data_IF_005785583030
#
_entry.id   IF_005785583030
#
_cell.length_a   1.000
_cell.length_b   1.000
_cell.length_c   1.000
_cell.angle_alpha   90.00
_cell.angle_beta   90.00
_cell.angle_gamma   90.00
#
_symmetry.space_group_name_H-M   'P 1'
#
loop_
_entity.id
_entity.type
_entity.pdbx_description
1 polymer ?
#
# COMPACT_ATOMS: atom_id res chain seq x y z
N UNK A 1 43.28 -53.46 -10.79
CA UNK A 1 42.52 -52.91 -9.66
C UNK A 1 41.98 -51.65 -9.35
N UNK A 2 41.22 -51.03 -10.15
CA UNK A 2 40.90 -49.63 -9.84
C UNK A 2 39.72 -49.29 -10.33
N UNK A 3 38.74 -49.56 -10.26
CA UNK A 3 37.49 -49.76 -10.95
C UNK A 3 35.58 -49.70 -9.65
N UNK A 4 36.30 -49.79 -8.58
CA UNK A 4 35.44 -50.15 -7.58
C UNK A 4 35.15 -49.05 -6.25
N UNK A 5 35.71 -47.56 -6.74
CA UNK A 5 35.48 -46.59 -5.06
C UNK A 5 35.31 -45.56 -6.23
N UNK A 6 34.64 -45.33 -7.73
CA UNK A 6 33.93 -44.25 -8.24
C UNK A 6 32.48 -44.52 -8.38
N UNK A 7 31.87 -45.74 -8.30
CA UNK A 7 30.85 -45.94 -8.13
C UNK A 7 29.85 -45.51 -6.77
N UNK A 8 30.81 -45.94 -5.72
CA UNK A 8 30.01 -45.64 -3.68
C UNK A 8 29.75 -44.39 -3.92
N UNK A 9 30.72 -43.48 -4.79
CA UNK A 9 31.11 -42.07 -4.02
C UNK A 9 29.78 -41.47 -5.02
N UNK A 10 29.39 -41.78 -6.03
CA UNK A 10 27.84 -41.17 -6.99
C UNK A 10 26.67 -41.84 -6.07
N UNK A 11 26.61 -42.85 -5.44
CA UNK A 11 25.56 -43.14 -4.93
C UNK A 11 25.61 -42.97 -3.71
N UNK A 12 26.50 -42.49 -3.06
CA UNK A 12 25.89 -41.55 -1.55
C UNK A 12 25.77 -39.59 -1.84
N UNK A 13 26.08 -39.29 -2.63
CA UNK A 13 25.66 -37.99 -2.82
C UNK A 13 24.48 -37.58 -3.94
N UNK A 14 24.05 -39.13 -4.11
CA UNK A 14 22.63 -39.11 -4.85
C UNK A 14 21.17 -39.50 -3.40
N UNK A 15 21.93 -39.84 -2.92
CA UNK A 15 21.28 -40.08 -1.32
C UNK A 15 21.05 -38.93 -0.64
N UNK A 16 22.06 -38.21 -0.67
CA UNK A 16 21.88 -36.97 0.51
C UNK A 16 21.24 -36.20 -0.70
N UNK A 17 21.32 -35.81 -1.65
CA UNK A 17 20.09 -34.84 -2.12
C UNK A 17 18.82 -34.93 -2.50
N UNK A 18 18.27 -36.34 -2.59
CA UNK A 18 17.07 -36.84 -2.45
C UNK A 18 16.44 -37.02 -0.84
N UNK A 19 17.27 -36.99 0.54
CA UNK A 19 17.27 -36.69 1.71
C UNK A 19 16.98 -35.17 1.87
N UNK A 20 17.62 -34.53 1.35
CA UNK A 20 17.61 -33.17 1.67
C UNK A 20 16.24 -32.00 0.44
N UNK A 21 16.16 -33.12 -0.34
CA UNK A 21 14.72 -33.03 -1.33
C UNK A 21 13.44 -32.97 -0.22
N UNK A 22 13.73 -34.29 0.29
CA UNK A 22 12.40 -34.73 0.98
C UNK A 22 12.15 -34.07 2.17
N UNK A 23 13.08 -33.32 3.06
CA UNK A 23 13.32 -32.89 3.95
C UNK A 23 12.40 -30.99 4.05
N UNK A 24 12.92 -30.83 2.59
CA UNK A 24 12.41 -29.69 2.57
C UNK A 24 10.77 -29.52 1.55
N UNK A 25 10.37 -30.31 1.55
CA UNK A 25 9.09 -30.91 1.32
C UNK A 25 8.30 -31.24 2.63
N UNK A 26 8.65 -31.31 3.11
CA UNK A 26 7.73 -32.01 4.80
C UNK A 26 7.63 -30.82 5.29
N UNK A 27 7.58 -29.87 5.22
CA UNK A 27 7.42 -28.40 6.20
C UNK A 27 6.17 -27.69 5.49
N UNK A 28 5.45 -27.48 4.29
CA UNK A 28 4.43 -26.96 4.17
C UNK A 28 3.40 -27.66 4.72
N UNK A 29 2.91 -27.05 6.21
CA UNK A 29 1.76 -26.97 6.45
C UNK A 29 0.77 -26.42 5.85
N UNK A 30 -0.27 -27.46 5.24
CA UNK A 30 -1.15 -26.95 4.54
C UNK A 30 -2.45 -26.65 4.85
N UNK A 31 -2.25 -24.65 5.30
CA UNK A 31 -3.38 -24.19 5.95
C UNK A 31 -4.70 -25.00 4.79
N UNK A 32 -5.44 -25.38 5.54
CA UNK A 32 -6.40 -26.16 4.69
C UNK A 32 -7.89 -25.49 5.08
N UNK A 33 -9.01 -25.73 4.02
CA UNK A 33 -10.08 -25.29 3.95
C UNK A 33 -10.67 -24.71 5.69
N UNK A 34 -10.55 -26.00 6.79
CA UNK A 34 -11.01 -25.37 8.10
C UNK A 34 -10.33 -24.22 8.53
N UNK A 35 -9.17 -24.20 8.32
CA UNK A 35 -8.10 -23.29 9.08
C UNK A 35 -8.25 -22.01 8.22
N UNK A 36 -8.69 -21.31 7.40
CA UNK A 36 -9.28 -20.25 6.10
C UNK A 36 -10.77 -20.15 7.45
N UNK A 37 -11.61 -20.83 7.52
CA UNK A 37 -13.11 -20.72 7.73
C UNK A 37 -12.99 -20.00 9.23
N UNK A 38 -11.76 -20.92 10.29
CA UNK A 38 -11.98 -20.29 11.66
C UNK A 38 -10.78 -19.10 11.43
N UNK A 39 -10.48 -18.66 10.65
CA UNK A 39 -10.03 -17.30 10.51
C UNK A 39 -10.44 -15.64 11.47
N UNK A 40 -9.88 -15.31 12.36
CA UNK A 40 -10.68 -13.86 13.06
C UNK A 40 -9.99 -13.09 13.05
N UNK A 41 -10.86 -11.73 13.32
CA UNK A 41 -10.45 -10.55 12.78
C UNK A 41 -11.29 -9.64 13.91
N UNK A 42 -9.91 -8.69 14.20
CA UNK A 42 -10.44 -7.78 15.80
C UNK A 42 -10.14 -6.63 15.60
N UNK A 43 -10.84 -5.76 15.66
CA UNK A 43 -11.51 -3.81 15.12
C UNK A 43 -12.25 -3.28 16.22
N UNK A 44 -12.21 -2.06 16.95
CA UNK A 44 -12.63 -1.57 17.11
C UNK A 44 -14.02 -2.08 18.11
N UNK A 45 -12.98 -3.10 18.88
CA UNK A 45 -13.98 -3.92 20.20
C UNK A 45 -14.40 -5.05 19.27
N UNK A 46 -14.51 -5.40 18.23
CA UNK A 46 -15.71 -6.00 17.13
C UNK A 46 -14.67 -7.37 17.12
N UNK A 47 -14.78 -8.50 17.26
CA UNK A 47 -14.45 -10.11 16.61
C UNK A 47 -15.48 -10.47 15.71
N UNK A 48 -14.65 -10.71 14.44
CA UNK A 48 -15.36 -11.07 13.28
C UNK A 48 -14.69 -12.32 12.77
N UNK A 49 -15.57 -12.91 11.93
CA UNK A 49 -15.44 -14.39 11.79
C UNK A 49 -15.33 -14.66 10.17
N UNK A 50 -14.53 -15.63 9.50
CA UNK A 50 -14.60 -15.66 8.24
C UNK A 50 -15.82 -16.41 7.59
N UNK A 51 -16.29 -17.09 8.06
CA UNK A 51 -17.66 -18.18 8.13
C UNK A 51 -18.70 -16.90 8.06
N UNK A 52 -18.78 -15.77 8.51
CA UNK A 52 -19.87 -15.46 8.38
C UNK A 52 -20.27 -14.61 7.58
N UNK A 53 -18.90 -14.01 6.74
CA UNK A 53 -18.69 -13.77 5.84
C UNK A 53 -19.12 -14.14 4.30
N UNK A 54 -19.02 -15.30 3.91
CA UNK A 54 -18.74 -15.93 2.45
C UNK A 54 -19.77 -15.76 1.76
N UNK A 55 -21.35 -14.88 1.95
CA UNK A 55 -22.07 -15.11 1.46
C UNK A 55 -22.18 -13.50 0.93
N UNK A 56 -21.44 -12.52 2.06
CA UNK A 56 -21.32 -10.89 1.65
C UNK A 56 -20.15 -10.94 0.42
N UNK A 57 -19.15 -11.63 1.05
CA UNK A 57 -17.85 -11.99 -0.09
C UNK A 57 -18.41 -12.08 -1.90
N UNK A 58 -18.94 -13.17 -1.94
CA UNK A 58 -19.61 -13.44 -2.83
C UNK A 58 -20.69 -12.77 -3.49
N UNK A 59 -21.24 -11.94 -3.35
CA UNK A 59 -22.38 -10.62 -3.27
C UNK A 59 -21.66 -9.73 -3.63
N UNK A 60 -20.79 -9.09 -2.65
CA UNK A 60 -20.05 -7.80 -3.00
C UNK A 60 -18.93 -7.41 -3.85
N UNK A 61 -17.86 -8.79 -3.30
CA UNK A 61 -16.30 -8.96 -3.54
C UNK A 61 -16.30 -9.92 -4.48
N UNK A 62 -16.30 -10.80 -4.42
CA UNK A 62 -16.15 -11.92 -5.65
C UNK A 62 -15.73 -11.32 -7.43
N UNK A 63 -16.65 -10.40 -7.78
CA UNK A 63 -17.23 -9.87 -8.75
C UNK A 63 -15.96 -9.28 -9.21
N UNK A 64 -15.12 -8.38 -8.37
CA UNK A 64 -13.63 -7.80 -8.68
C UNK A 64 -12.67 -8.55 -8.38
N UNK A 65 -12.76 -9.47 -7.29
CA UNK A 65 -11.49 -9.92 -6.43
C UNK A 65 -11.22 -11.25 -6.85
N UNK A 66 -12.40 -12.02 -7.08
CA UNK A 66 -11.95 -13.79 -7.37
C UNK A 66 -12.83 -14.01 -6.58
N UNK A 67 -12.93 -15.65 -6.77
CA UNK A 67 -13.27 -16.65 -5.38
C UNK A 67 -11.94 -17.43 -4.93
N UNK A 68 -11.14 -17.41 -5.40
CA UNK A 68 -9.83 -17.34 -4.28
C UNK A 68 -9.13 -15.93 -4.01
N UNK A 69 -9.55 -15.00 -4.26
CA UNK A 69 -8.85 -13.58 -3.64
C UNK A 69 -8.19 -13.32 -4.35
N UNK A 70 -7.63 -13.85 -5.67
CA UNK A 70 -6.48 -13.38 -6.64
C UNK A 70 -6.56 -11.97 -7.11
N UNK A 71 -7.53 -11.70 -7.04
CA UNK A 71 -7.90 -10.12 -7.79
C UNK A 71 -8.09 -10.38 -9.55
N UNK A 72 -8.61 -11.95 -9.70
CA UNK A 72 -8.66 -12.27 -11.44
C UNK A 72 -10.40 -12.29 -11.04
N UNK A 73 -11.18 -11.64 -10.44
CA UNK A 73 -12.59 -11.92 -11.06
C UNK A 73 -13.31 -11.82 -12.10
N UNK A 74 -14.34 -11.89 -12.49
CA UNK A 74 -14.83 -11.78 -13.91
C UNK A 74 -14.92 -10.43 -14.27
N UNK A 75 -15.08 -9.61 -13.33
CA UNK A 75 -15.20 -8.04 -13.62
C UNK A 75 -14.17 -7.31 -14.00
N UNK A 76 -12.84 -7.87 -13.17
CA UNK A 76 -11.01 -7.31 -13.40
C UNK A 76 -10.70 -6.94 -14.06
N UNK A 77 -11.31 -7.21 -15.54
CA UNK A 77 -10.51 -7.31 -16.60
C UNK A 77 -10.95 -5.95 -17.38
N UNK A 78 -11.87 -5.07 -17.13
CA UNK A 78 -12.08 -3.77 -16.91
C UNK A 78 -12.26 -2.90 -16.14
N UNK A 79 -11.36 -3.47 -15.14
CA UNK A 79 -11.08 -2.38 -13.93
C UNK A 79 -9.58 -1.83 -13.39
N UNK A 80 -9.51 -0.98 -13.78
CA UNK A 80 -8.12 -0.27 -13.78
C UNK A 80 -8.35 1.10 -12.46
N UNK A 81 -7.52 1.27 -11.34
CA UNK A 81 -6.09 0.32 -11.25
C UNK A 81 -6.69 -1.51 -11.04
N UNK A 82 -6.14 -2.53 -11.02
CA UNK A 82 -6.55 -4.13 -10.76
C UNK A 82 -7.24 -3.93 -9.22
N UNK A 83 -8.10 -4.91 -9.52
CA UNK A 83 -8.25 -5.58 -8.01
C UNK A 83 -7.21 -5.68 -6.90
N UNK A 84 -7.20 -5.79 -6.14
CA UNK A 84 -5.97 -6.81 -5.15
C UNK A 84 -5.98 -8.16 -4.76
N UNK A 85 -4.58 -8.50 -5.31
CA UNK A 85 -4.70 -9.70 -5.31
C UNK A 85 -4.59 -9.95 -3.41
N UNK A 86 -5.38 -10.74 -2.57
CA UNK A 86 -5.17 -10.77 -1.70
C UNK A 86 -4.29 -12.17 -1.15
N UNK A 87 -3.88 -12.78 -1.80
CA UNK A 87 -3.44 -14.42 -1.57
C UNK A 87 -1.97 -13.96 -1.15
N UNK A 88 -2.16 -12.72 -1.65
CA UNK A 88 0.30 -12.05 -1.62
C UNK A 88 0.02 -11.37 -0.22
N UNK A 89 -0.54 -10.86 0.80
CA UNK A 89 -0.49 -10.69 1.90
C UNK A 89 -0.47 -9.62 1.58
N UNK A 90 -0.49 -8.55 0.96
CA UNK A 90 0.06 -7.14 0.55
C UNK A 90 -1.00 -5.91 0.46
N UNK A 91 -0.59 -5.04 1.47
CA UNK A 91 -2.14 -4.36 0.73
C UNK A 91 -1.30 -3.18 1.21
N UNK A 92 -2.03 -1.96 0.59
CA UNK A 92 -2.10 -0.41 0.18
C UNK A 92 -1.69 0.12 1.49
N UNK A 93 -2.82 0.39 2.09
CA UNK A 93 -2.93 1.08 3.31
C UNK A 93 -3.18 0.16 4.67
N UNK A 94 -1.92 0.63 4.91
CA UNK A 94 -1.46 0.25 6.34
C UNK A 94 -1.21 1.26 7.32
N UNK A 95 -1.45 0.74 8.52
CA UNK A 95 -0.46 1.54 9.59
C UNK A 95 0.89 0.93 10.06
N UNK A 96 1.13 0.21 9.71
CA UNK A 96 2.57 -0.46 10.18
C UNK A 96 3.61 -0.65 8.99
N UNK A 97 4.73 -1.02 9.44
CA UNK A 97 5.96 -0.63 8.91
C UNK A 97 6.08 -1.79 6.98
N UNK A 98 6.31 -1.19 5.88
CA UNK A 98 6.25 -1.76 4.88
C UNK A 98 6.76 -3.12 5.13
N UNK A 99 6.42 -3.73 3.93
CA UNK A 99 6.70 -5.19 3.74
C UNK A 99 5.80 -5.99 5.20
N UNK A 100 5.70 -5.43 6.20
CA UNK A 100 4.91 -6.18 7.30
C UNK A 100 3.01 -6.52 6.93
N UNK A 101 2.26 -7.26 7.88
CA UNK A 101 0.75 -7.46 7.08
C UNK A 101 -0.08 -5.73 7.79
N UNK A 102 -1.19 -5.43 7.31
CA UNK A 102 -1.79 -4.72 7.79
C UNK A 102 -1.93 -4.95 9.45
N UNK A 103 -2.47 -4.31 10.22
CA UNK A 103 -3.80 -4.14 11.31
C UNK A 103 -5.44 -4.38 10.59
N UNK A 104 -6.14 -4.91 11.72
CA UNK A 104 -7.45 -5.39 11.20
C UNK A 104 -8.47 -4.30 11.20
N UNK A 105 -7.66 -3.15 11.77
CA UNK A 105 -8.12 -1.64 11.51
C UNK A 105 -8.02 -1.27 10.24
N UNK A 106 -6.98 -1.59 9.91
CA UNK A 106 -6.62 -0.65 8.65
C UNK A 106 -7.24 -1.39 7.55
N UNK A 107 -7.36 -2.85 7.40
CA UNK A 107 -8.38 -3.44 6.45
C UNK A 107 -9.99 -2.92 6.71
N UNK A 108 -10.44 -2.90 7.59
CA UNK A 108 -11.78 -2.56 8.29
C UNK A 108 -12.49 -1.21 7.92
N UNK A 109 -11.02 -0.13 7.74
CA UNK A 109 -11.49 0.92 7.50
C UNK A 109 -11.74 1.34 6.31
N UNK A 110 -10.44 0.52 4.94
CA UNK A 110 -10.55 0.14 3.81
C UNK A 110 -11.69 -0.15 3.50
N UNK A 111 -12.14 -1.43 3.82
CA UNK A 111 -13.64 -2.01 3.50
C UNK A 111 -14.49 -0.53 3.51
N UNK A 112 -14.82 0.16 5.04
CA UNK A 112 -15.30 1.49 5.03
C UNK A 112 -15.32 2.14 4.25
N UNK A 113 -14.46 2.96 3.54
CA UNK A 113 -14.26 4.12 3.17
C UNK A 113 -14.31 4.07 1.60
N UNK A 114 -13.76 2.40 1.25
CA UNK A 114 -13.35 2.27 0.09
C UNK A 114 -11.77 2.98 -0.44
N UNK A 115 -11.61 2.94 -1.89
CA UNK A 115 -10.29 3.76 -2.06
C UNK A 115 -10.06 4.47 -3.18
N UNK A 116 -10.20 6.08 -2.95
CA UNK A 116 -9.80 6.65 -4.26
C UNK A 116 -8.98 6.61 -5.31
N UNK A 117 -9.47 7.00 -6.55
CA UNK A 117 -8.75 6.46 -7.67
C UNK A 117 -8.97 5.04 -8.14
N UNK A 118 -9.78 4.53 -7.86
CA UNK A 118 -9.71 3.04 -8.16
C UNK A 118 -11.81 2.69 -8.11
N UNK A 119 -11.91 1.68 -8.06
CA UNK A 119 -13.19 1.18 -8.49
C UNK A 119 -13.87 0.40 -7.20
N UNK A 120 -12.71 0.43 -6.15
CA UNK A 120 -13.39 -0.10 -5.09
C UNK A 120 -14.07 0.96 -4.03
N UNK A 121 -15.62 0.44 -4.03
CA UNK A 121 -16.52 1.60 -3.80
C UNK A 121 -16.52 1.79 -1.88
N UNK A 122 -17.08 2.57 -1.07
CA UNK A 122 -17.63 2.56 0.19
C UNK A 122 -18.46 1.46 0.21
N UNK A 123 -18.01 0.45 1.29
CA UNK A 123 -19.20 -0.73 1.93
C UNK A 123 -19.68 0.05 3.22
N UNK A 124 -20.06 1.37 3.53
CA UNK A 124 -20.88 1.83 4.69
C UNK A 124 -22.15 1.18 4.68
N UNK A 125 -22.97 1.22 3.80
CA UNK A 125 -24.00 0.43 3.60
C UNK A 125 -23.91 -1.45 4.70
N UNK A 126 -22.80 -1.80 4.79
CA UNK A 126 -22.55 -2.69 4.90
C UNK A 126 -22.71 -2.47 6.93
N UNK A 127 -23.03 -3.43 7.96
CA UNK A 127 -23.35 -3.31 9.61
C UNK A 127 -21.96 -3.29 9.55
N UNK A 128 -21.69 -2.62 10.76
CA UNK A 128 -19.29 -3.08 11.27
C UNK A 128 -19.12 -4.60 11.48
N UNK A 129 -20.26 -5.23 11.69
CA UNK A 129 -20.13 -6.79 12.31
C UNK A 129 -19.71 -6.99 10.75
N UNK A 130 -20.78 -6.78 9.62
CA UNK A 130 -20.16 -7.88 8.46
C UNK A 130 -19.14 -7.02 7.82
N UNK A 131 -19.05 -5.87 8.09
CA UNK A 131 -17.41 -5.15 7.81
C UNK A 131 -16.25 -6.19 8.21
N UNK A 132 -16.33 -6.40 9.51
CA UNK A 132 -15.46 -7.22 10.60
C UNK A 132 -15.33 -8.51 10.25
N UNK A 133 -16.37 -9.38 9.67
CA UNK A 133 -16.01 -10.37 8.92
C UNK A 133 -15.76 -10.39 8.10
N UNK A 134 -15.65 -9.17 7.28
CA UNK A 134 -15.04 -9.47 5.72
C UNK A 134 -13.74 -9.21 5.37
N UNK A 135 -13.35 -8.50 6.91
CA UNK A 135 -11.98 -8.54 7.38
C UNK A 135 -11.26 -10.42 7.12
N UNK A 136 -11.95 -10.62 8.46
CA UNK A 136 -11.45 -12.15 8.59
C UNK A 136 -11.46 -13.02 6.98
N UNK A 137 -12.40 -12.79 6.13
CA UNK A 137 -12.60 -13.21 5.18
C UNK A 137 -11.71 -13.24 4.00
N UNK A 138 -10.92 -11.48 4.31
CA UNK A 138 -9.75 -11.44 3.43
C UNK A 138 -8.78 -11.85 3.90
N UNK A 139 -8.74 -11.85 5.03
CA UNK A 139 -7.19 -12.65 5.40
C UNK A 139 -7.04 -14.00 4.88
N UNK A 140 -8.38 -14.62 5.30
CA UNK A 140 -8.18 -16.40 5.01
C UNK A 140 -7.54 -16.62 3.94
N UNK A 141 -7.12 -15.95 2.55
CA UNK A 141 -6.47 -16.03 1.66
C UNK A 141 -5.59 -15.87 1.73
N UNK A 142 -4.85 -15.15 2.16
CA UNK A 142 -3.30 -15.24 2.27
C UNK A 142 -2.92 -16.00 4.18
N UNK A 143 -1.70 -17.47 3.46
CA UNK A 143 -1.28 -18.13 4.55
C UNK A 143 -0.45 -16.94 5.57
N UNK A 144 0.19 -15.92 5.34
CA UNK A 144 1.11 -14.99 6.10
C UNK A 144 0.11 -14.40 7.35
N UNK A 145 -1.03 -14.47 7.25
CA UNK A 145 -2.29 -13.77 8.32
C UNK A 145 -1.81 -15.07 9.55
N UNK A 146 -1.84 -16.44 9.39
CA UNK A 146 -1.59 -17.68 9.74
C UNK A 146 0.03 -17.70 10.48
N UNK A 147 0.85 -17.35 10.15
CA UNK A 147 1.91 -17.49 10.36
C UNK A 147 3.13 -16.20 10.46
N UNK A 148 2.28 -15.13 10.26
CA UNK A 148 3.09 -14.03 11.13
C UNK A 148 2.42 -13.08 11.42
N UNK A 149 2.78 -11.94 12.53
CA UNK A 149 2.21 -10.76 13.10
C UNK A 149 2.47 -9.32 12.33
N UNK A 150 1.04 -8.66 12.87
CA UNK A 150 1.04 -7.47 11.98
C UNK A 150 2.60 -6.77 12.76
N UNK A 151 3.22 -6.17 11.78
CA UNK A 151 4.24 -4.66 12.35
C UNK A 151 3.53 -4.08 13.63
N UNK A 152 4.49 -3.58 14.58
CA UNK A 152 3.71 -2.10 15.27
C UNK A 152 3.44 -1.33 14.52
N UNK A 153 2.28 -0.56 14.50
CA UNK A 153 1.83 0.80 14.20
C UNK A 153 2.98 1.74 14.18
N UNK A 154 3.38 2.29 13.24
CA UNK A 154 3.77 3.74 13.23
C UNK A 154 3.05 5.12 14.29
N UNK A 155 4.16 5.71 14.37
CA UNK A 155 3.57 6.63 15.69
C UNK A 155 3.74 8.04 14.58
N UNK A 156 3.00 8.31 14.73
CA UNK A 156 2.39 9.84 14.28
C UNK A 156 2.13 11.18 15.20
N UNK A 157 3.17 11.54 15.35
CA UNK A 157 3.57 13.09 16.46
C UNK A 157 2.75 14.14 16.10
N UNK A 158 2.29 14.22 17.06
CA UNK A 158 1.27 15.79 17.00
C UNK A 158 1.72 16.69 16.11
N UNK A 159 0.36 16.87 15.23
CA UNK A 159 0.68 17.95 14.08
C UNK A 159 1.18 19.16 14.52
N UNK A 160 1.94 19.66 14.37
CA UNK A 160 3.09 21.17 14.06
C UNK A 160 1.94 21.95 13.93
N UNK A 161 2.42 23.54 13.82
CA UNK A 161 1.55 24.80 13.48
C UNK A 161 2.69 24.71 12.29
N UNK A 162 1.58 25.05 10.76
CA UNK A 162 1.94 25.17 9.58
C UNK A 162 2.73 26.60 9.40
N UNK A 163 3.43 26.40 9.07
CA UNK A 163 4.18 28.00 8.95
C UNK A 163 4.77 27.90 7.21
N UNK A 164 5.11 28.95 6.61
CA UNK A 164 5.70 29.29 5.80
C UNK A 164 6.80 28.30 5.25
N UNK A 165 8.23 28.61 6.53
CA UNK A 165 9.41 28.06 6.60
C UNK A 165 8.87 26.59 6.11
N UNK A 166 8.14 25.93 7.44
CA UNK A 166 7.86 24.50 6.96
C UNK A 166 7.19 24.06 6.03
N UNK A 167 6.65 24.66 5.11
CA UNK A 167 6.08 24.23 3.68
C UNK A 167 6.90 24.58 2.35
N UNK A 168 8.12 25.11 2.83
CA UNK A 168 9.71 25.23 1.86
C UNK A 168 10.65 24.17 2.63
N UNK A 169 10.38 23.66 3.50
CA UNK A 169 11.55 22.61 4.03
C UNK A 169 11.05 21.59 3.72
N UNK A 170 9.51 21.10 3.60
CA UNK A 170 8.63 20.25 2.47
C UNK A 170 9.25 20.27 1.54
N UNK A 171 8.86 21.17 0.79
CA UNK A 171 9.69 21.73 -1.13
C UNK A 171 10.59 20.85 -0.83
N UNK A 172 11.65 21.70 -0.23
CA UNK A 172 12.93 20.90 -0.02
C UNK A 172 13.25 19.36 -0.27
N UNK A 173 12.49 19.02 0.73
CA UNK A 173 12.16 17.24 0.75
C UNK A 173 11.66 16.72 -0.27
N UNK A 174 10.66 17.28 -1.02
CA UNK A 174 9.72 17.03 -2.46
C UNK A 174 10.86 16.56 -3.11
N UNK A 175 11.99 17.39 -3.50
CA UNK A 175 12.97 17.83 -4.23
C UNK A 175 14.34 16.60 -3.82
N UNK A 176 14.79 16.66 -2.77
CA UNK A 176 15.69 15.88 -2.37
C UNK A 176 15.40 14.27 -2.52
N UNK A 177 14.36 14.00 -2.02
CA UNK A 177 13.81 12.69 -1.78
C UNK A 177 12.91 12.29 -3.45
N UNK A 178 13.40 12.86 -4.46
CA UNK A 178 13.10 12.49 -5.91
C UNK A 178 11.34 12.27 -5.99
N UNK A 179 11.02 12.45 -5.73
CA UNK A 179 9.26 12.38 -5.39
C UNK A 179 8.92 13.19 -6.55
N UNK A 180 9.67 14.07 -7.00
CA UNK A 180 8.83 14.85 -8.75
C UNK A 180 9.06 13.66 -9.80
N UNK A 181 10.02 12.88 -9.89
CA UNK A 181 10.46 11.79 -10.53
C UNK A 181 9.17 11.20 -11.49
N UNK A 182 8.40 10.93 -10.24
CA UNK A 182 6.85 10.25 -10.32
C UNK A 182 6.14 11.19 -10.54
N UNK A 183 5.74 11.87 -9.66
CA UNK A 183 4.79 12.96 -8.96
C UNK A 183 4.60 14.16 -10.10
N UNK A 184 5.62 14.59 -10.86
CA UNK A 184 6.39 15.55 -11.44
C UNK A 184 6.30 16.91 -10.59
N UNK A 185 7.20 17.71 -11.19
CA UNK A 185 7.94 18.50 -10.56
C UNK A 185 7.10 19.60 -9.43
N UNK A 186 5.46 19.92 -9.70
CA UNK A 186 4.23 20.43 -9.43
C UNK A 186 3.79 19.81 -8.83
N UNK A 187 3.79 18.43 -8.52
CA UNK A 187 2.97 16.99 -8.74
C UNK A 187 1.41 16.90 -9.05
N UNK A 188 1.91 16.93 -10.59
CA UNK A 188 0.71 16.91 -11.49
C UNK A 188 0.77 15.37 -12.04
N UNK A 189 1.20 14.61 -11.60
CA UNK A 189 1.76 12.72 -11.80
C UNK A 189 2.33 12.73 -13.53
N UNK A 190 3.07 13.96 -13.87
CA UNK A 190 4.11 13.96 -15.36
C UNK A 190 5.46 13.52 -15.16
N UNK A 191 5.72 13.54 -13.88
CA UNK A 191 7.79 13.06 -13.57
C UNK A 191 8.10 12.11 -14.87
N UNK A 192 9.46 12.23 -15.15
CA UNK A 192 9.72 11.36 -16.27
C UNK A 192 9.39 9.99 -15.74
N UNK A 193 9.37 9.24 -14.77
CA UNK A 193 8.86 8.07 -14.97
C UNK A 193 7.76 7.47 -14.78
N UNK A 194 6.51 8.79 -14.72
CA UNK A 194 5.50 8.28 -14.62
C UNK A 194 4.52 7.58 -15.33
N UNK A 195 4.79 7.07 -16.51
CA UNK A 195 4.65 6.19 -17.87
C UNK A 195 5.24 5.23 -17.77
N UNK A 196 6.29 4.88 -17.10
CA UNK A 196 7.28 3.47 -17.09
C UNK A 196 6.40 3.02 -15.78
N UNK A 197 5.83 3.37 -14.78
CA UNK A 197 5.68 2.95 -13.57
C UNK A 197 4.99 1.14 -13.43
N UNK A 198 5.25 0.40 -13.23
CA UNK A 198 4.56 -1.15 -12.87
C UNK A 198 4.14 -1.29 -11.48
N UNK A 199 3.17 -2.01 -10.78
CA UNK A 199 2.89 -2.97 -9.66
C UNK A 199 4.28 -4.24 -9.72
N UNK A 200 4.00 -4.82 -8.39
CA UNK A 200 4.39 -5.96 -8.14
C UNK A 200 4.04 -6.89 -9.11
N UNK A 201 2.68 -7.01 -9.74
CA UNK A 201 2.23 -8.13 -10.57
C UNK A 201 3.14 -8.22 -12.07
N UNK A 202 3.94 -6.29 -12.29
CA UNK A 202 3.98 -6.05 -13.60
C UNK A 202 2.94 -5.59 -14.08
N UNK A 203 1.93 -5.00 -13.63
CA UNK A 203 1.13 -4.01 -13.96
C UNK A 203 0.78 -2.83 -13.90
N UNK A 204 0.38 -1.82 -15.33
CA UNK A 204 0.76 -0.40 -15.40
C UNK A 204 0.18 0.46 -14.17
N UNK A 205 0.78 1.27 -13.53
CA UNK A 205 0.35 2.10 -12.60
C UNK A 205 0.61 3.52 -12.65
N UNK A 206 -0.41 4.70 -12.51
CA UNK A 206 -0.13 5.83 -12.04
C UNK A 206 0.41 6.38 -10.95
N UNK A 207 1.15 7.20 -10.21
CA UNK A 207 1.27 8.49 -9.44
C UNK A 207 -0.28 8.81 -9.29
N UNK A 208 -0.04 9.15 -8.08
CA UNK A 208 -0.80 10.21 -7.69
C UNK A 208 -1.58 11.50 -8.09
N UNK A 209 -1.95 12.15 -8.84
CA UNK A 209 -2.09 13.34 -9.20
C UNK A 209 -2.29 14.81 -8.54
N UNK A 210 -1.67 14.84 -7.67
CA UNK A 210 -2.27 15.97 -6.41
C UNK A 210 -3.30 16.99 -6.78
N UNK A 211 -3.41 17.25 -8.05
CA UNK A 211 -4.06 18.61 -8.38
C UNK A 211 -5.30 18.11 -8.53
N UNK A 212 -6.54 16.76 -8.64
CA UNK A 212 -7.29 16.18 -9.02
C UNK A 212 -8.09 15.90 -7.44
N UNK A 213 -7.62 16.85 -6.16
CA UNK A 213 -8.59 16.77 -5.29
C UNK A 213 -7.66 16.11 -3.81
N UNK A 214 -8.37 16.74 -2.45
CA UNK A 214 -7.93 16.61 -1.23
C UNK A 214 -8.13 15.18 -0.90
N UNK A 215 -8.35 14.08 -1.51
CA UNK A 215 -8.81 12.64 -0.68
C UNK A 215 -7.65 11.95 -1.55
N UNK A 216 -6.71 11.36 -0.75
CA UNK A 216 -5.88 10.17 -0.74
C UNK A 216 -6.45 8.67 -0.90
N UNK A 217 -5.80 8.04 -1.62
CA UNK A 217 -5.84 6.19 -1.66
C UNK A 217 -6.13 6.00 -0.24
N UNK A 218 -5.65 6.64 0.80
CA UNK A 218 -5.64 5.57 1.96
C UNK A 218 -6.38 6.63 3.40
N UNK A 219 -7.16 7.55 2.61
CA UNK A 219 -7.94 8.61 3.38
C UNK A 219 -7.73 10.17 3.17
N UNK A 220 -8.04 10.87 3.93
CA UNK A 220 -8.28 12.42 3.80
C UNK A 220 -7.43 13.02 4.73
N UNK A 221 -7.21 12.82 6.03
CA UNK A 221 -6.41 13.54 6.94
C UNK A 221 -4.87 13.85 6.82
N UNK A 222 -4.20 14.66 7.63
CA UNK A 222 -3.13 15.12 7.26
C UNK A 222 -2.15 14.03 7.88
N UNK A 223 -3.04 13.37 9.18
CA UNK A 223 -2.49 11.85 9.76
C UNK A 223 -2.38 10.77 8.68
N UNK A 224 -3.48 10.77 7.93
CA UNK A 224 -3.23 9.98 6.30
C UNK A 224 -2.20 10.02 5.50
N UNK A 225 -2.24 10.85 5.77
CA UNK A 225 -1.22 11.18 4.48
C UNK A 225 -0.06 11.21 4.65
N UNK A 226 0.79 11.53 6.12
CA UNK A 226 1.46 11.17 6.92
C UNK A 226 2.04 9.68 6.78
N UNK A 227 1.33 8.94 7.33
CA UNK A 227 1.47 7.76 7.15
C UNK A 227 1.18 7.19 5.81
N UNK A 228 1.08 7.17 4.53
CA UNK A 228 0.58 6.77 3.49
C UNK A 228 2.53 7.24 3.12
N UNK A 229 3.01 8.09 3.22
CA UNK A 229 4.38 7.89 2.66
C UNK A 229 5.69 7.58 3.79
N UNK A 230 5.37 7.64 5.18
CA UNK A 230 6.10 7.03 6.21
C UNK A 230 5.76 4.90 5.91
N UNK A 231 4.76 4.77 5.45
CA UNK A 231 4.67 3.33 5.29
C UNK A 231 4.66 2.77 3.90
N UNK A 232 4.93 3.71 3.33
CA UNK A 232 4.72 3.62 1.85
C UNK A 232 3.08 2.51 1.01
N UNK A 233 2.98 2.07 -0.25
CA UNK A 233 1.91 1.91 -0.80
C UNK A 233 2.30 0.40 -1.09
N UNK A 234 2.72 -0.74 -0.17
CA UNK A 234 3.05 -2.08 -0.63
C UNK A 234 2.30 -2.28 -1.51
N UNK A 235 3.07 -2.98 -2.54
CA UNK A 235 2.85 -3.55 -4.46
C UNK A 235 2.90 -2.68 -4.99
N UNK A 236 3.14 -1.70 -4.75
CA UNK A 236 3.24 -0.39 -5.78
C UNK A 236 5.32 0.42 -5.52
N UNK A 237 5.07 0.79 -6.79
CA UNK A 237 6.49 1.82 -6.77
C UNK A 237 6.52 2.70 -5.34
N UNK A 238 5.87 3.10 -4.98
CA UNK A 238 5.75 4.20 -3.87
C UNK A 238 6.36 3.45 -2.50
N UNK A 239 7.82 3.96 -2.32
CA UNK A 239 8.47 3.51 -1.33
C UNK A 239 7.74 4.08 0.05
N UNK A 240 8.55 3.47 0.99
CA UNK A 240 8.21 4.08 2.78
C UNK A 240 9.56 4.80 2.49
N UNK A 241 9.46 6.10 3.90
CA UNK A 241 10.38 7.00 3.50
C UNK A 241 10.76 7.02 5.03
N UNK A 242 10.36 6.04 5.87
CA UNK A 242 10.76 6.33 6.97
C UNK A 242 12.36 5.71 7.63
N UNK A 243 12.96 5.53 6.91
CA UNK A 243 14.26 5.31 6.80
C UNK A 243 15.02 6.65 6.78
N UNK A 244 14.40 7.60 6.04
CA UNK A 244 15.19 8.60 5.30
C UNK A 244 14.36 9.87 5.55
N UNK A 245 13.56 9.80 6.36
CA UNK A 245 12.26 11.61 7.20
C UNK A 245 12.68 11.29 8.22
N UNK A 246 13.11 12.05 9.18
CA UNK A 246 12.50 12.32 10.58
C UNK A 246 11.10 12.62 10.80
N UNK A 247 10.64 12.44 11.80
CA UNK A 247 9.11 12.37 12.16
C UNK A 247 8.49 13.98 12.28
N UNK A 248 9.56 14.83 12.24
CA UNK A 248 9.13 16.34 11.94
C UNK A 248 9.31 16.72 10.76
N UNK A 249 10.21 16.50 9.69
CA UNK A 249 10.13 16.71 8.70
C UNK A 249 9.10 16.26 7.97
N UNK A 250 8.74 15.04 8.05
CA UNK A 250 7.67 13.86 7.53
C UNK A 250 6.18 15.34 7.52
N UNK A 251 6.22 16.20 8.49
CA UNK A 251 5.00 16.74 8.51
C UNK A 251 4.95 18.16 8.04
N UNK A 252 6.13 18.87 7.63
CA UNK A 252 6.90 19.04 6.33
C UNK A 252 6.80 18.99 5.27
N UNK A 253 6.62 17.48 5.52
CA UNK A 253 7.02 16.95 3.62
C UNK A 253 4.60 17.22 3.38
N UNK A 254 3.91 16.70 4.69
CA UNK A 254 2.50 16.82 4.21
C UNK A 254 1.69 18.27 3.89
N UNK A 255 2.64 19.64 4.65
CA UNK A 255 1.76 20.43 4.32
C UNK A 255 2.24 20.88 3.25
N UNK A 256 3.24 21.06 2.41
CA UNK A 256 3.74 21.27 1.26
C UNK A 256 3.52 19.81 0.02
N UNK A 257 2.73 18.84 0.43
CA UNK A 257 1.52 18.59 -0.17
C UNK A 257 0.47 18.89 -0.56
N UNK A 258 -0.26 19.17 0.50
CA UNK A 258 -1.27 20.56 0.76
C UNK A 258 -1.17 21.39 -0.11
N UNK A 259 -0.21 22.12 -0.44
CA UNK A 259 -0.22 22.94 -0.80
C UNK A 259 -0.30 22.58 -2.32
N UNK A 260 -0.08 21.87 -2.66
CA UNK A 260 -0.30 21.15 -4.53
C UNK A 260 -1.63 20.99 -4.91
N UNK A 261 -2.44 20.47 -3.76
CA UNK A 261 -4.11 20.36 -3.82
C UNK A 261 -5.05 21.68 -4.26
N UNK A 262 -6.21 21.47 -4.45
CA UNK A 262 -7.13 22.53 -4.90
C UNK A 262 -7.51 23.00 -3.63
N UNK A 263 -7.48 24.22 -3.00
CA UNK A 263 -7.56 25.59 -1.67
C UNK A 263 -8.69 25.64 -1.71
N UNK A 264 -9.50 25.26 -0.79
CA UNK A 264 -10.86 26.07 -0.40
C UNK A 264 -10.72 27.94 -0.25
N UNK A 265 -11.56 28.39 0.03
CA UNK A 265 -11.61 29.81 0.17
C UNK A 265 -10.81 30.46 1.77
N UNK A 266 -10.89 29.49 2.79
CA UNK A 266 -10.41 29.71 4.07
C UNK A 266 -8.40 29.31 3.64
N UNK A 267 -8.60 28.18 3.18
CA UNK A 267 -7.13 27.38 2.54
C UNK A 267 -6.17 28.51 1.81
N UNK A 268 -6.57 29.38 0.70
CA UNK A 268 -6.81 30.13 0.02
C UNK A 268 -6.15 31.38 0.80
N UNK A 269 -6.79 31.77 2.07
CA UNK A 269 -6.70 33.04 2.47
C UNK A 269 -5.61 32.95 3.77
N UNK A 270 -5.38 31.42 4.04
CA UNK A 270 -3.71 31.14 4.82
C UNK A 270 -2.93 30.99 3.76
N UNK A 271 -3.02 30.76 3.27
CA UNK A 271 -1.84 30.22 2.10
C UNK A 271 -1.13 32.01 1.69
N UNK A 272 -2.24 32.96 1.35
CA UNK A 272 -1.99 34.00 1.43
C UNK A 272 -0.96 34.72 2.16
N UNK A 273 -2.05 34.96 3.73
CA UNK A 273 -1.19 35.19 4.50
C UNK A 273 -0.02 34.80 4.63
N UNK A 274 0.71 33.43 4.54
CA UNK A 274 1.88 32.67 4.89
C UNK A 274 2.61 33.16 3.54
N UNK A 275 2.30 33.81 3.05
CA UNK A 275 3.05 34.41 1.29
C UNK A 275 3.02 33.10 0.20
N UNK A 276 2.34 32.27 0.18
CA UNK A 276 2.29 31.53 -0.64
C UNK A 276 1.61 31.94 -1.86
N UNK A 277 1.84 31.31 -3.19
CA UNK A 277 1.69 31.66 -4.63
C UNK A 277 0.96 30.13 -4.65
N UNK A 278 -0.60 30.74 -5.28
CA UNK A 278 -1.32 29.55 -5.44
C UNK A 278 -0.61 28.50 -6.79
N UNK A 279 -0.41 27.53 -6.82
CA UNK A 279 -0.46 26.86 -8.07
C UNK A 279 -1.29 26.83 -9.18
N UNK A 280 -0.94 27.54 -9.93
CA UNK A 280 -1.13 27.32 -11.42
C UNK A 280 -1.80 26.03 -12.39
N UNK A 281 -2.81 25.02 -11.94
CA UNK A 281 -2.90 23.94 -12.51
C UNK A 281 -2.66 24.16 -14.47
N UNK A 282 -2.90 25.40 -14.84
CA UNK A 282 -2.34 25.61 -16.06
C UNK A 282 -0.88 26.02 -16.32
N UNK A 283 -0.08 25.97 -15.97
CA UNK A 283 1.17 26.70 -15.61
C UNK A 283 1.82 25.70 -16.11
N UNK A 284 3.43 25.94 -17.12
CA UNK A 284 4.26 25.19 -17.73
C UNK A 284 4.78 24.34 -16.80
N UNK A 285 4.75 23.24 -17.03
CA UNK A 285 5.93 22.51 -15.93
C UNK A 285 7.32 23.17 -15.69
N UNK A 286 7.87 23.46 -14.51
CA UNK A 286 8.89 23.78 -14.74
C UNK A 286 10.11 22.48 -15.06
N UNK A 287 11.59 23.26 -16.03
CA UNK A 287 12.03 21.80 -16.06
C UNK A 287 12.76 20.95 -14.84
N UNK A 288 12.88 19.79 -15.26
CA UNK A 288 13.24 19.09 -14.14
C UNK A 288 14.48 19.29 -13.62
N UNK A 289 14.90 18.81 -11.91
CA UNK A 289 16.30 19.61 -11.88
C UNK A 289 17.03 18.42 -12.37
N UNK A 290 18.43 19.64 -12.91
CA UNK A 290 19.54 18.66 -13.72
C UNK A 290 19.89 17.50 -13.13
N UNK A 291 19.70 16.21 -13.03
CA UNK A 291 20.51 14.95 -12.61
C UNK A 291 21.67 14.89 -12.40
N UNK A 292 22.90 15.06 -11.17
CA UNK A 292 24.23 15.14 -10.62
C UNK A 292 24.57 13.87 -11.83
N UNK A 293 25.74 14.49 -12.68
CA UNK A 293 26.53 14.18 -13.23
C UNK A 293 26.93 13.04 -13.00
N UNK A 294 26.73 11.35 -13.20
CA UNK A 294 27.66 10.48 -12.71
C UNK A 294 28.86 10.50 -13.30
N UNK A 295 29.73 10.81 -11.83
CA UNK A 295 31.15 10.52 -11.94
C UNK A 295 31.47 8.97 -12.13
#
# INVERSE_FOLDING_TARGET
MRTRSLTFSLLLSAAVVMALAALSSAQETKYTEADRLNTESHANGMTGHAANAAVNYRRFCLGCHGELGDGMGPNAQWIDPKPRNFTLGQFKCRSTPTGTLPLDEDLFDTIGRGLVNSNMPQWLPLTAQERIDLVAYVKHFSPRFATEKPGAPIQVPNEPEVTADRIKAGQTLFKKLECWKCHGVTGQANGPSADTLTDDENRPIRPFNFHDGTRFKCGTTDHDLYKIFMTGLDGTPMPSFADNVKPDEAWDLVFYLRTLQPMNTKEKQIAKQLGLKPINPNAPEPAAPAQPEQK
#
